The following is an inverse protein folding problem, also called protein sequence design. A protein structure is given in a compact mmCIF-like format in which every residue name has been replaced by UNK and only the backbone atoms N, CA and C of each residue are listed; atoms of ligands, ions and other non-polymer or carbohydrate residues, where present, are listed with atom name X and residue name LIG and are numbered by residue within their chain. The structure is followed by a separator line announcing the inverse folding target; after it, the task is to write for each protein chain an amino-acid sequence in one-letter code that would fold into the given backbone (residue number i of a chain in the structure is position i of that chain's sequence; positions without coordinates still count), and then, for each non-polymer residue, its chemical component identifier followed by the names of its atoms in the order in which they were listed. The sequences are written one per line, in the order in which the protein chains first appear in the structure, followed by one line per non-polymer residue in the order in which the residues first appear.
data_IF_757272003656
#
_entry.id   IF_757272003656
#
_cell.length_a   1.000
_cell.length_b   1.000
_cell.length_c   1.000
_cell.angle_alpha   90.00
_cell.angle_beta   90.00
_cell.angle_gamma   90.00
#
_symmetry.space_group_name_H-M   'P 1'
#
loop_
_entity.id
_entity.type
_entity.pdbx_description
1 polymer ?
#
# COMPACT_ATOMS: atom_id res chain seq x y z
N UNK A 1 -4.68 -39.53 -15.01
CA UNK A 1 -4.11 -38.03 -15.68
C UNK A 1 -5.14 -37.72 -14.27
N UNK A 2 -5.50 -36.61 -13.55
CA UNK A 2 -6.08 -36.21 -12.64
C UNK A 2 -6.65 -35.04 -13.39
N UNK A 3 -8.02 -35.42 -12.73
CA UNK A 3 -9.42 -34.30 -13.24
C UNK A 3 -9.13 -32.82 -12.87
N UNK A 4 -8.87 -31.79 -13.41
CA UNK A 4 -9.30 -30.58 -13.15
C UNK A 4 -10.36 -30.38 -11.91
N UNK A 5 -9.94 -29.64 -10.83
CA UNK A 5 -10.66 -29.10 -10.14
C UNK A 5 -11.50 -27.89 -10.23
N UNK A 6 -12.46 -27.51 -10.73
CA UNK A 6 -12.57 -26.13 -11.01
C UNK A 6 -12.96 -25.38 -10.34
N UNK A 7 -13.68 -25.63 -8.80
CA UNK A 7 -13.83 -24.92 -7.50
C UNK A 7 -12.10 -24.24 -7.14
N UNK A 8 -11.34 -25.31 -7.25
CA UNK A 8 -9.66 -25.47 -7.11
C UNK A 8 -9.20 -24.36 -7.52
N UNK A 9 -9.46 -23.81 -9.02
CA UNK A 9 -8.58 -22.94 -10.00
C UNK A 9 -9.23 -21.25 -9.35
N UNK A 10 -10.85 -21.64 -9.17
CA UNK A 10 -11.70 -20.38 -8.53
C UNK A 10 -10.98 -19.82 -7.26
N UNK A 11 -10.78 -20.94 -6.21
CA UNK A 11 -10.39 -20.37 -4.98
C UNK A 11 -9.09 -20.02 -5.46
N UNK A 12 -8.30 -20.54 -5.74
CA UNK A 12 -6.74 -20.50 -5.61
C UNK A 12 -6.35 -18.86 -6.49
N UNK A 13 -7.23 -18.51 -7.40
CA UNK A 13 -7.65 -17.23 -8.17
C UNK A 13 -7.91 -15.62 -7.12
N UNK A 14 -9.22 -16.43 -6.41
CA UNK A 14 -9.64 -15.74 -5.51
C UNK A 14 -8.35 -14.79 -4.41
N UNK A 15 -7.80 -16.08 -4.07
CA UNK A 15 -7.34 -15.62 -3.04
C UNK A 15 -5.85 -15.03 -3.25
N UNK A 16 -5.28 -15.49 -4.69
CA UNK A 16 -3.95 -14.82 -5.60
C UNK A 16 -4.92 -14.94 -6.57
N UNK A 17 -4.87 -13.89 -7.26
CA UNK A 17 -5.10 -13.76 -8.66
C UNK A 17 -4.14 -13.73 -9.44
N UNK A 18 -3.72 -14.93 -10.56
CA UNK A 18 -3.13 -15.21 -11.27
C UNK A 18 -2.58 -16.87 -10.84
N UNK A 19 -2.91 -17.72 -9.94
CA UNK A 19 -2.44 -18.70 -9.09
C UNK A 19 -3.37 -20.13 -9.69
N UNK A 20 -4.66 -20.11 -9.78
CA UNK A 20 -5.71 -20.36 -10.47
C UNK A 20 -5.61 -20.87 -11.77
N UNK A 21 -4.86 -19.45 -12.63
CA UNK A 21 -4.12 -19.82 -13.97
C UNK A 21 -3.09 -20.03 -14.20
N UNK A 22 -2.50 -20.08 -12.83
CA UNK A 22 -1.04 -20.94 -13.64
C UNK A 22 -1.59 -22.82 -13.24
N UNK A 23 -2.30 -22.78 -12.13
CA UNK A 23 -3.33 -24.45 -12.00
C UNK A 23 -3.50 -24.73 -13.29
N UNK A 24 -4.46 -23.92 -14.17
CA UNK A 24 -4.66 -24.78 -15.10
C UNK A 24 -3.93 -24.45 -16.72
N UNK A 25 -2.65 -24.00 -16.43
CA UNK A 25 -1.55 -24.33 -17.11
C UNK A 25 -1.53 -22.85 -17.96
N UNK A 26 -2.12 -21.69 -17.96
CA UNK A 26 -2.42 -20.50 -18.37
C UNK A 26 -1.24 -19.43 -18.41
N UNK A 27 -0.20 -19.86 -18.79
CA UNK A 27 0.58 -18.60 -17.81
C UNK A 27 0.62 -17.39 -18.76
N UNK A 28 0.06 -16.89 -19.47
CA UNK A 28 -0.11 -15.55 -20.35
C UNK A 28 -1.24 -14.87 -19.05
N UNK A 29 -2.66 -15.82 -18.70
CA UNK A 29 -3.34 -14.95 -17.85
C UNK A 29 -2.31 -14.79 -16.67
N UNK A 30 -1.86 -16.09 -16.22
CA UNK A 30 -1.08 -15.79 -14.67
C UNK A 30 0.39 -14.20 -14.94
N UNK A 31 1.09 -14.23 -15.57
CA UNK A 31 1.58 -13.05 -15.76
C UNK A 31 1.27 -11.85 -15.98
N UNK A 32 -0.09 -11.57 -16.77
CA UNK A 32 -0.99 -10.31 -16.84
C UNK A 32 -1.29 -10.15 -15.27
N UNK A 33 -1.49 -10.68 -14.16
CA UNK A 33 -1.84 -10.59 -13.43
C UNK A 33 -1.05 -9.56 -12.29
N UNK A 34 0.10 -9.61 -12.57
CA UNK A 34 1.16 -9.37 -11.81
C UNK A 34 1.35 -7.67 -12.18
N UNK A 35 1.46 -7.49 -13.39
CA UNK A 35 1.32 -5.46 -13.91
C UNK A 35 -0.16 -5.00 -13.27
N UNK A 36 -1.44 -5.81 -13.41
CA UNK A 36 -2.48 -5.24 -13.45
C UNK A 36 -2.44 -5.48 -11.78
N UNK A 37 -2.32 -6.11 -10.84
CA UNK A 37 -2.50 -6.05 -9.10
C UNK A 37 -1.25 -5.09 -8.80
N UNK A 38 -0.43 -5.27 -9.45
CA UNK A 38 0.97 -3.72 -9.08
C UNK A 38 0.01 -2.63 -9.25
N UNK A 39 -0.36 -2.18 -10.65
CA UNK A 39 -1.22 -1.00 -10.65
C UNK A 39 -2.42 -0.81 -9.79
N UNK A 40 -3.31 -1.44 -9.49
CA UNK A 40 -4.27 -1.73 -8.52
C UNK A 40 -3.76 -1.10 -7.39
N UNK A 41 -3.11 -1.88 -6.59
CA UNK A 41 -2.11 -1.77 -5.57
C UNK A 41 -1.38 -0.62 -5.29
N UNK A 42 -0.40 0.17 -6.13
CA UNK A 42 0.25 1.12 -6.00
C UNK A 42 -0.77 2.50 -6.18
N UNK A 43 -2.45 2.64 -6.84
CA UNK A 43 -3.42 3.18 -7.26
C UNK A 43 -3.85 3.38 -5.62
N UNK A 44 -4.60 2.18 -5.52
CA UNK A 44 -4.40 1.98 -3.87
C UNK A 44 -3.77 2.47 -2.61
N UNK A 45 -2.94 2.35 -2.71
CA UNK A 45 -1.67 2.83 -1.43
C UNK A 45 -1.55 4.70 -1.52
N UNK A 46 -1.79 4.91 -3.26
CA UNK A 46 -1.62 6.73 -3.29
C UNK A 46 -2.94 7.25 -2.73
N UNK A 47 -4.05 6.34 -2.70
CA UNK A 47 -5.34 7.05 -2.09
C UNK A 47 -5.71 6.50 -1.21
N UNK A 48 -5.75 5.70 -0.13
CA UNK A 48 -6.06 5.06 1.11
C UNK A 48 -6.08 5.60 2.14
N UNK A 49 -5.83 6.93 1.96
CA UNK A 49 -5.66 7.83 3.04
C UNK A 49 -6.49 9.22 3.10
N UNK A 50 -6.49 9.03 1.79
CA UNK A 50 -7.14 10.69 1.48
C UNK A 50 -9.02 10.59 2.57
N UNK A 51 -9.33 10.26 1.94
CA UNK A 51 -10.78 9.77 2.55
C UNK A 51 -11.14 7.88 2.63
N UNK A 52 -12.25 7.86 3.88
CA UNK A 52 -13.06 6.33 3.60
C UNK A 52 -13.59 5.98 2.26
N UNK A 53 -13.88 7.22 1.87
CA UNK A 53 -14.75 6.74 0.38
C UNK A 53 -13.97 6.08 -0.55
N UNK A 54 -12.76 6.63 -0.81
CA UNK A 54 -11.26 6.01 -1.56
C UNK A 54 -10.87 4.77 -1.25
N UNK A 55 -11.16 4.37 0.59
CA UNK A 55 -10.72 2.99 0.58
C UNK A 55 -11.50 2.26 0.19
N UNK A 56 -12.94 2.52 0.62
CA UNK A 56 -14.66 1.51 -0.06
C UNK A 56 -13.90 1.34 -1.27
N UNK A 57 -13.43 2.53 -2.08
CA UNK A 57 -13.48 2.03 -3.72
C UNK A 57 -12.73 1.30 -3.86
N UNK A 58 -11.29 1.37 -3.29
CA UNK A 58 -10.04 0.92 -3.76
C UNK A 58 -10.37 -0.61 -3.74
N UNK A 59 -11.03 -1.14 -2.32
CA UNK A 59 -11.49 -2.59 -1.95
C UNK A 59 -12.40 -3.08 -3.02
N UNK A 60 -13.46 -2.22 -3.41
CA UNK A 60 -14.19 -2.90 -4.35
C UNK A 60 -13.88 -3.20 -5.62
N UNK A 61 -12.82 -1.91 -6.10
CA UNK A 61 -12.15 -2.49 -7.43
C UNK A 61 -10.97 -3.84 -7.19
N UNK A 62 -10.76 -3.64 -5.80
CA UNK A 62 -9.62 -4.72 -5.62
C UNK A 62 -10.52 -6.52 -5.90
N UNK A 63 -11.66 -6.53 -5.15
CA UNK A 63 -12.65 -7.25 -4.84
C UNK A 63 -13.02 -8.12 -6.44
N UNK A 64 -13.91 -6.46 -6.93
CA UNK A 64 -14.33 -6.90 -9.06
C UNK A 64 -12.69 -7.42 -9.55
N UNK A 65 -11.35 -7.06 -9.33
CA UNK A 65 -10.41 -7.74 -10.01
C UNK A 65 -10.66 -9.14 -9.40
N UNK A 66 -10.29 -9.69 -8.35
CA UNK A 66 -10.45 -10.82 -7.66
C UNK A 66 -11.58 -11.95 -8.49
N UNK A 67 -12.65 -11.18 -8.26
CA UNK A 67 -13.77 -11.82 -9.09
C UNK A 67 -13.65 -12.29 -10.69
N UNK A 68 -13.21 -11.41 -10.99
CA UNK A 68 -12.73 -11.45 -13.09
C UNK A 68 -11.99 -12.73 -12.94
N UNK A 69 -11.12 -12.63 -11.92
CA UNK A 69 -9.98 -13.58 -12.30
C UNK A 69 -10.25 -15.25 -11.64
N UNK A 70 -10.93 -15.13 -10.87
CA UNK A 70 -11.77 -16.20 -10.08
C UNK A 70 -12.37 -17.17 -10.78
N UNK A 71 -13.89 -16.49 -12.05
CA UNK A 71 -14.54 -16.32 -12.78
C UNK A 71 -13.45 -16.82 -14.19
N UNK A 72 -12.87 -16.23 -14.47
CA UNK A 72 -12.11 -16.64 -15.86
C UNK A 72 -11.23 -18.33 -14.98
N UNK A 73 -10.53 -18.45 -13.91
CA UNK A 73 -9.98 -19.68 -14.18
C UNK A 73 -10.82 -21.06 -13.79
N UNK A 74 -12.00 -20.67 -13.53
CA UNK A 74 -13.14 -21.98 -13.15
C UNK A 74 -13.65 -22.05 -14.51
N UNK A 75 -13.85 -20.79 -15.28
CA UNK A 75 -14.30 -21.29 -16.98
C UNK A 75 -13.12 -21.87 -17.36
N UNK A 76 -11.99 -21.64 -17.52
CA UNK A 76 -10.65 -22.13 -18.29
C UNK A 76 -10.50 -23.74 -18.06
N UNK A 77 -10.69 -23.84 -16.43
CA UNK A 77 -10.25 -25.49 -15.96
C UNK A 77 -11.73 -26.47 -16.49
N UNK A 78 -12.99 -25.44 -16.52
CA UNK A 78 -14.15 -26.70 -16.58
C UNK A 78 -14.06 -26.68 -18.24
N UNK A 79 -13.70 -26.05 -19.48
CA UNK A 79 -13.07 -25.83 -21.26
C UNK A 79 -11.99 -26.97 -20.51
N UNK A 80 -10.92 -27.33 -19.93
CA UNK A 80 -9.74 -27.67 -20.70
C UNK A 80 -9.52 -28.86 -19.79
N UNK A 81 -10.75 -29.53 -19.66
CA UNK A 81 -10.66 -30.98 -19.21
C UNK A 81 -9.85 -32.01 -18.21
N UNK A 82 -8.61 -32.82 -19.05
CA UNK A 82 -7.83 -33.67 -18.11
C UNK A 82 -6.30 -32.85 -18.07
N UNK A 83 -5.79 -32.75 -17.10
CA UNK A 83 -4.59 -32.02 -16.87
C UNK A 83 -3.35 -32.97 -16.84
N UNK A 84 -2.88 -32.63 -18.02
CA UNK A 84 -1.16 -32.63 -18.29
C UNK A 84 -0.58 -32.07 -17.22
N UNK A 85 0.30 -32.51 -16.69
CA UNK A 85 1.21 -31.76 -15.36
C UNK A 85 2.18 -31.33 -15.91
N UNK A 86 2.48 -30.00 -16.48
CA UNK A 86 3.88 -28.87 -16.36
C UNK A 86 4.69 -28.80 -15.84
N UNK A 87 5.68 -28.62 -15.75
CA UNK A 87 7.02 -28.19 -15.32
C UNK A 87 6.90 -27.07 -13.95
N UNK A 88 5.90 -26.14 -13.95
CA UNK A 88 5.32 -25.08 -13.77
C UNK A 88 4.34 -25.05 -12.60
N UNK A 89 3.70 -26.14 -12.41
CA UNK A 89 2.29 -26.68 -12.02
C UNK A 89 2.55 -27.31 -10.42
N UNK A 90 4.08 -26.98 -9.99
CA UNK A 90 4.54 -27.14 -8.67
C UNK A 90 4.45 -26.25 -7.22
N UNK A 91 4.38 -27.08 -6.35
CA UNK A 91 3.98 -25.92 -5.27
C UNK A 91 4.82 -24.79 -5.05
N UNK A 92 6.03 -24.88 -5.33
CA UNK A 92 6.99 -23.45 -5.46
C UNK A 92 6.40 -22.65 -6.36
N UNK A 93 6.88 -23.21 -7.65
CA UNK A 93 5.56 -22.12 -8.51
C UNK A 93 4.48 -20.97 -8.25
N UNK A 94 3.53 -21.85 -7.44
CA UNK A 94 2.53 -21.11 -6.58
C UNK A 94 3.37 -20.29 -5.63
N UNK A 95 4.21 -20.91 -5.03
CA UNK A 95 4.51 -19.91 -3.35
C UNK A 95 5.37 -18.74 -3.80
N UNK A 96 6.56 -19.04 -5.12
CA UNK A 96 7.00 -17.99 -5.85
C UNK A 96 6.16 -16.74 -6.37
N UNK A 97 5.22 -17.13 -6.86
CA UNK A 97 4.42 -16.44 -7.69
C UNK A 97 3.57 -15.08 -6.50
N UNK A 98 3.12 -15.88 -5.51
CA UNK A 98 2.49 -14.88 -4.30
C UNK A 98 3.34 -14.44 -3.91
N UNK A 99 4.54 -14.43 -3.87
CA UNK A 99 5.71 -13.75 -3.25
C UNK A 99 5.69 -12.94 -4.26
N UNK A 100 6.09 -12.82 -5.29
CA UNK A 100 6.68 -12.05 -6.48
C UNK A 100 4.99 -10.85 -6.30
N UNK A 101 3.92 -11.73 -6.04
CA UNK A 101 2.19 -10.70 -6.33
C UNK A 101 2.45 -9.65 -5.09
N UNK A 102 2.74 -10.18 -3.90
CA UNK A 102 2.49 -9.42 -3.06
C UNK A 102 3.58 -8.60 -1.94
N UNK A 103 5.03 -9.64 -2.16
CA UNK A 103 6.15 -8.51 -2.28
C UNK A 103 6.46 -7.72 -2.68
N UNK A 104 6.12 -7.78 -3.82
CA UNK A 104 6.48 -6.31 -4.66
C UNK A 104 5.85 -4.98 -4.27
N UNK A 105 4.77 -4.77 -3.65
CA UNK A 105 3.65 -3.59 -3.31
C UNK A 105 4.10 -3.65 -2.07
N UNK A 106 4.39 -4.50 -1.25
CA UNK A 106 5.38 -4.02 0.28
C UNK A 106 6.78 -3.33 -0.07
N UNK A 107 7.37 -3.98 -0.42
CA UNK A 107 8.94 -3.48 -1.32
C UNK A 107 8.74 -1.66 -1.59
N UNK A 108 7.52 -1.33 -2.06
CA UNK A 108 7.39 0.20 -2.31
C UNK A 108 8.21 0.83 -0.83
N UNK A 109 7.78 0.33 0.50
CA UNK A 109 8.20 0.88 1.17
C UNK A 109 9.69 1.13 1.59
N UNK A 110 10.53 0.76 0.92
CA UNK A 110 11.70 0.97 1.18
C UNK A 110 12.25 1.94 0.14
N UNK A 111 11.07 2.63 -0.59
CA UNK A 111 11.37 3.77 -1.76
C UNK A 111 10.37 5.02 -1.24
N UNK A 112 9.84 4.46 -0.78
CA UNK A 112 8.72 5.96 -0.78
C UNK A 112 8.78 6.30 0.97
N UNK A 113 9.54 7.41 1.05
CA UNK A 113 9.35 7.82 2.95
C UNK A 113 8.12 7.88 3.24
N UNK A 114 8.15 7.21 4.76
CA UNK A 114 7.13 6.61 5.09
C UNK A 114 6.11 7.94 6.12
N UNK A 115 4.88 7.75 4.90
CA UNK A 115 3.68 9.01 4.89
C UNK A 115 3.38 8.84 6.59
N UNK A 116 3.35 8.68 7.31
CA UNK A 116 2.88 8.69 8.78
C UNK A 116 4.12 8.51 9.85
N UNK A 117 4.68 9.22 10.42
CA UNK A 117 5.54 9.06 11.45
C UNK A 117 5.27 9.40 13.16
N UNK A 118 5.14 8.08 13.63
CA UNK A 118 4.47 8.28 15.16
C UNK A 118 5.81 8.69 15.90
N UNK A 119 5.84 9.64 16.78
CA UNK A 119 6.51 10.79 17.85
C UNK A 119 5.69 10.81 18.78
N UNK A 120 6.25 10.63 19.94
CA UNK A 120 6.44 11.16 21.58
C UNK A 120 6.59 12.15 21.67
N UNK A 121 5.83 13.44 22.35
CA UNK A 121 6.49 14.57 22.97
C UNK A 121 7.39 14.21 23.86
N UNK A 122 8.44 14.85 24.05
CA UNK A 122 9.45 14.56 25.46
C UNK A 122 9.59 15.65 26.10
N UNK A 123 9.22 17.12 25.83
CA UNK A 123 9.26 18.34 26.59
C UNK A 123 7.99 19.22 26.41
N UNK A 124 7.73 20.71 27.54
CA UNK A 124 6.51 21.27 27.89
C UNK A 124 6.28 22.31 26.48
N UNK A 125 7.16 22.24 25.41
CA UNK A 125 7.50 23.50 24.90
C UNK A 125 6.12 24.07 24.31
N UNK A 126 5.75 23.15 24.22
CA UNK A 126 4.01 23.33 23.26
C UNK A 126 2.55 23.08 24.00
N UNK A 127 2.88 23.11 25.47
CA UNK A 127 2.33 23.70 26.33
C UNK A 127 1.41 24.71 26.39
N UNK A 128 0.41 24.75 26.55
CA UNK A 128 -0.94 23.87 26.83
C UNK A 128 -1.59 22.67 25.47
N UNK A 129 -1.20 23.49 24.86
CA UNK A 129 -1.93 22.34 23.04
C UNK A 129 -1.48 21.18 23.47
N UNK A 130 0.26 20.70 23.35
CA UNK A 130 0.72 19.34 23.35
C UNK A 130 1.32 18.91 25.03
N UNK A 131 0.45 17.88 25.28
CA UNK A 131 1.13 17.77 26.44
C UNK A 131 2.62 16.22 26.70
N UNK A 132 3.35 16.54 27.87
CA UNK A 132 3.82 15.62 28.21
C UNK A 132 4.02 14.25 27.80
N UNK A 133 4.25 13.17 26.74
CA UNK A 133 3.73 11.79 26.79
C UNK A 133 2.83 12.08 25.78
N UNK A 134 2.36 12.81 24.97
CA UNK A 134 1.52 12.49 24.04
C UNK A 134 2.04 12.07 22.86
N UNK A 135 1.12 11.36 21.83
CA UNK A 135 1.72 10.45 21.13
C UNK A 135 1.02 11.07 19.77
N UNK A 136 1.52 11.58 18.57
CA UNK A 136 1.45 12.45 17.39
C UNK A 136 2.00 11.68 16.25
N UNK A 137 0.90 11.55 15.19
CA UNK A 137 1.32 10.98 13.70
C UNK A 137 1.72 12.27 12.99
N UNK A 138 2.53 12.42 12.44
CA UNK A 138 3.01 13.58 11.43
C UNK A 138 2.75 12.79 10.22
N UNK A 139 1.98 13.95 9.01
CA UNK A 139 2.18 13.53 7.60
C UNK A 139 3.12 14.21 7.30
N UNK A 140 4.33 12.81 6.93
CA UNK A 140 5.48 13.50 6.28
C UNK A 140 5.51 13.73 4.43
N UNK A 141 4.01 13.81 4.28
CA UNK A 141 4.12 14.26 3.01
C UNK A 141 2.95 15.54 2.85
N UNK A 142 2.48 16.04 3.89
CA UNK A 142 2.02 17.45 3.88
C UNK A 142 2.12 18.16 3.41
N UNK A 143 3.28 18.68 3.03
CA UNK A 143 3.84 19.64 2.45
C UNK A 143 4.39 19.38 0.72
N UNK A 144 4.36 17.68 0.19
CA UNK A 144 4.84 17.55 -0.78
C UNK A 144 3.82 18.31 -2.34
N UNK A 145 2.39 18.78 -2.00
CA UNK A 145 1.50 19.46 -2.89
C UNK A 145 1.03 20.71 -2.48
N UNK A 146 0.84 21.44 -1.04
CA UNK A 146 0.61 22.14 -0.23
C UNK A 146 1.73 23.17 0.32
N UNK A 147 1.49 24.51 0.29
CA UNK A 147 2.75 25.16 0.62
C UNK A 147 2.21 25.07 2.43
N UNK A 148 3.14 25.34 3.54
CA UNK A 148 2.78 25.20 4.55
C UNK A 148 2.43 26.64 5.13
N UNK A 149 1.72 26.59 5.91
CA UNK A 149 0.37 27.71 6.20
C UNK A 149 0.53 27.94 7.87
N UNK A 150 0.74 29.38 8.04
CA UNK A 150 0.44 30.18 9.49
C UNK A 150 -0.25 29.27 10.42
N UNK A 151 0.19 28.92 11.65
CA UNK A 151 -0.67 28.27 12.60
C UNK A 151 -0.21 26.41 12.30
N UNK A 152 0.26 25.71 11.35
CA UNK A 152 0.44 24.58 11.08
C UNK A 152 1.74 23.89 12.34
N UNK A 153 1.44 22.70 12.77
CA UNK A 153 2.41 22.55 13.79
C UNK A 153 3.18 21.27 12.65
N UNK A 154 4.40 21.38 12.19
CA UNK A 154 5.45 21.14 12.12
C UNK A 154 6.57 20.04 12.90
N UNK A 155 6.91 19.21 12.46
CA UNK A 155 7.85 18.48 12.68
C UNK A 155 9.37 18.62 11.75
N UNK A 156 10.23 18.84 12.47
CA UNK A 156 11.39 19.10 11.86
C UNK A 156 12.58 18.51 12.27
N UNK A 157 13.83 17.89 11.94
CA UNK A 157 15.15 17.97 12.19
C UNK A 157 15.74 19.24 12.82
N UNK A 158 16.18 19.58 13.84
CA UNK A 158 16.89 20.46 14.43
C UNK A 158 17.73 20.73 13.62
N UNK A 159 18.46 21.79 12.76
CA UNK A 159 19.54 22.09 11.79
C UNK A 159 20.38 22.40 12.75
N UNK A 160 20.89 22.28 13.56
CA UNK A 160 21.80 22.28 14.16
C UNK A 160 22.75 20.57 14.43
N UNK A 161 22.01 19.89 14.96
CA UNK A 161 21.80 18.34 15.30
C UNK A 161 20.54 17.80 14.54
N UNK A 162 20.63 17.33 13.43
CA UNK A 162 19.87 16.22 12.74
C UNK A 162 19.41 14.97 13.43
N UNK A 163 19.87 14.42 14.42
CA UNK A 163 19.62 13.38 15.45
C UNK A 163 18.51 13.80 16.98
N UNK A 164 18.21 15.07 16.67
CA UNK A 164 17.20 15.39 17.50
C UNK A 164 15.78 16.42 16.46
N UNK A 165 14.69 15.74 17.04
CA UNK A 165 13.29 16.06 16.32
C UNK A 165 12.69 16.98 17.03
N UNK A 166 12.32 18.09 16.35
CA UNK A 166 11.41 19.42 17.32
C UNK A 166 10.00 19.08 16.24
N UNK A 167 9.10 19.41 17.52
CA UNK A 167 7.55 19.73 16.91
C UNK A 167 7.56 20.93 17.19
N UNK A 168 6.90 21.85 16.26
CA UNK A 168 6.80 23.22 17.02
C UNK A 168 5.78 23.84 15.88
N UNK A 169 5.01 25.41 16.43
CA UNK A 169 4.36 25.44 15.49
C UNK A 169 4.41 26.72 14.52
N UNK A 170 4.65 26.53 13.66
CA UNK A 170 4.66 27.87 12.24
C UNK A 170 4.17 29.23 12.16
N UNK A 171 5.07 29.88 12.54
CA UNK A 171 4.23 31.53 12.82
C UNK A 171 5.05 32.24 11.69
N UNK A 172 6.30 31.85 10.82
CA UNK A 172 6.25 32.96 10.11
C UNK A 172 6.60 32.44 8.79
N UNK A 173 6.39 32.47 7.52
CA UNK A 173 6.70 32.41 6.11
C UNK A 173 7.97 33.15 5.56
N UNK A 174 8.67 32.49 4.53
CA UNK A 174 9.57 33.28 3.85
C UNK A 174 8.67 34.45 3.19
N UNK A 175 9.41 35.54 3.87
CA UNK A 175 9.23 37.29 3.59
C UNK A 175 7.99 38.41 4.84
N UNK A 176 8.02 37.35 6.13
CA UNK A 176 7.47 37.93 6.92
C UNK A 176 8.25 38.34 7.93
N UNK A 177 7.89 39.96 8.16
CA UNK A 177 8.58 40.17 9.35
C UNK A 177 7.80 39.73 10.29
N UNK A 178 8.66 39.60 11.82
CA UNK A 178 8.39 38.65 12.99
C UNK A 178 8.70 39.68 14.11
N UNK A 179 8.15 40.07 14.98
CA UNK A 179 8.25 40.98 16.41
C UNK A 179 7.32 40.48 17.58
N UNK A 180 8.46 39.94 17.82
CA UNK A 180 7.91 39.43 19.67
C UNK A 180 8.02 41.02 20.26
N UNK A 181 6.79 40.86 20.77
CA UNK A 181 6.52 42.41 22.58
C UNK A 181 6.54 41.01 23.19
N UNK A 182 7.10 42.00 24.68
CA UNK A 182 6.89 40.99 25.66
C UNK A 182 6.16 41.29 26.66
#
# INVERSE_FOLDING_TARGET
MKNRKPWLAATLSFLCPGVGQLYNGNIRWALSALPIGAILTLISAIYLFDSLNKLMGALALGFVFDTIYAVQAYREAKRKGAMELGKYQSWWAYAAFAVVLYGLPDGYGLFLPERFLSFQIPSESMVPNLLIGDRLVADGWAYWKKEPVRGDVVVFKFPRDESVIYVKRLVGLPGDTVELKE
#
